data_IF_546004519705
#
_entry.id   IF_546004519705
#
_cell.length_a   1.000
_cell.length_b   1.000
_cell.length_c   1.000
_cell.angle_alpha   90.00
_cell.angle_beta   90.00
_cell.angle_gamma   90.00
#
_symmetry.space_group_name_H-M   'P 1'
#
loop_
_entity.id
_entity.type
_entity.pdbx_description
1 polymer ?
#
# COMPACT_ATOMS: atom_id res chain seq x y z
N UNK A 1 -6.45 -10.17 -11.06
CA UNK A 1 -6.40 -9.03 -11.97
C UNK A 1 -5.05 -8.55 -11.51
N UNK A 2 -4.40 -8.15 -10.68
CA UNK A 2 -2.55 -7.85 -10.49
C UNK A 2 -2.08 -8.80 -11.02
N UNK A 3 -1.81 -10.24 -10.84
CA UNK A 3 -0.82 -10.79 -11.26
C UNK A 3 -0.61 -11.13 -12.82
N UNK A 4 -2.00 -11.08 -13.50
CA UNK A 4 -1.67 -11.11 -15.13
C UNK A 4 -0.67 -9.85 -15.34
N UNK A 5 -1.21 -8.56 -14.52
CA UNK A 5 -0.57 -7.28 -15.21
C UNK A 5 1.19 -7.16 -14.64
N UNK A 6 1.34 -7.82 -13.55
CA UNK A 6 2.90 -7.89 -13.46
C UNK A 6 3.56 -8.70 -13.98
N UNK A 7 3.20 -10.13 -14.67
CA UNK A 7 3.80 -11.36 -15.38
C UNK A 7 4.02 -10.11 -16.62
N UNK A 8 3.29 -9.67 -17.11
CA UNK A 8 2.70 -8.83 -18.80
C UNK A 8 4.38 -7.84 -18.08
N UNK A 9 4.01 -6.95 -17.42
CA UNK A 9 4.94 -5.92 -17.55
C UNK A 9 6.64 -6.44 -17.51
N UNK A 10 6.80 -7.55 -16.02
CA UNK A 10 7.86 -8.55 -15.93
C UNK A 10 8.33 -8.59 -17.50
N UNK A 11 7.70 -9.29 -18.45
CA UNK A 11 7.93 -9.27 -19.60
C UNK A 11 8.24 -8.43 -20.52
N UNK A 12 7.66 -7.14 -20.50
CA UNK A 12 8.13 -5.90 -20.94
C UNK A 12 9.42 -5.41 -20.59
N UNK A 13 9.69 -5.45 -19.37
CA UNK A 13 10.89 -4.77 -19.05
C UNK A 13 12.02 -5.30 -19.07
N UNK A 14 12.08 -7.18 -19.38
CA UNK A 14 12.94 -7.69 -19.81
C UNK A 14 13.11 -7.06 -21.70
N UNK A 15 12.42 -7.45 -22.15
CA UNK A 15 12.38 -6.77 -23.76
C UNK A 15 12.57 -5.07 -23.84
N UNK A 16 12.18 -4.84 -22.95
CA UNK A 16 12.81 -2.88 -22.86
C UNK A 16 14.59 -2.89 -22.50
N UNK A 17 15.02 -4.07 -22.04
CA UNK A 17 16.49 -3.89 -21.21
C UNK A 17 16.59 -2.86 -19.88
N UNK A 18 15.77 -3.28 -19.36
CA UNK A 18 16.11 -1.78 -18.17
C UNK A 18 16.56 -2.67 -17.51
N UNK A 19 16.75 -2.04 -16.49
CA UNK A 19 18.05 -1.86 -15.63
C UNK A 19 17.71 -2.89 -14.05
N UNK A 20 18.58 -3.80 -13.97
CA UNK A 20 18.43 -5.04 -13.43
C UNK A 20 17.89 -5.08 -11.87
N UNK A 21 18.35 -3.61 -11.67
CA UNK A 21 17.66 -3.09 -10.15
C UNK A 21 16.25 -2.70 -10.38
N UNK A 22 15.60 -2.55 -11.18
CA UNK A 22 14.18 -1.94 -11.38
C UNK A 22 13.72 -3.27 -11.72
N UNK A 23 14.16 -4.61 -12.20
CA UNK A 23 13.90 -5.85 -12.65
C UNK A 23 14.02 -6.81 -11.53
N UNK A 24 14.43 -6.21 -10.61
CA UNK A 24 14.56 -7.13 -9.30
C UNK A 24 13.82 -6.81 -8.42
N UNK A 25 13.25 -5.43 -8.42
CA UNK A 25 12.55 -4.43 -8.02
C UNK A 25 11.14 -5.05 -7.99
N UNK A 26 10.71 -5.26 -9.17
CA UNK A 26 9.52 -5.48 -9.09
C UNK A 26 9.34 -7.52 -9.42
N UNK A 27 10.60 -7.74 -9.52
CA UNK A 27 10.41 -9.44 -8.90
C UNK A 27 9.63 -9.73 -7.59
N UNK A 28 10.76 -8.83 -6.28
CA UNK A 28 10.71 -8.53 -4.64
C UNK A 28 9.29 -8.49 -4.90
N UNK A 29 8.86 -7.03 -5.16
CA UNK A 29 7.29 -6.83 -5.10
C UNK A 29 6.18 -7.25 -5.23
N UNK A 30 6.58 -8.21 -6.68
CA UNK A 30 5.63 -9.41 -7.44
C UNK A 30 5.29 -11.12 -6.28
N UNK A 31 6.47 -11.23 -5.72
CA UNK A 31 6.72 -12.35 -4.39
C UNK A 31 6.31 -11.75 -3.47
N UNK A 32 6.28 -10.32 -2.72
CA UNK A 32 6.05 -9.90 -1.51
C UNK A 32 4.22 -10.12 -1.40
N UNK A 33 4.11 -9.14 -2.32
CA UNK A 33 2.17 -9.14 -2.46
C UNK A 33 1.64 -9.69 -3.67
N UNK A 34 2.18 -9.74 -4.48
CA UNK A 34 1.39 -9.93 -6.11
C UNK A 34 0.57 -11.42 -5.54
N UNK A 35 2.17 -12.43 -6.00
CA UNK A 35 1.75 -13.77 -5.57
C UNK A 35 0.86 -14.04 -4.08
N UNK A 36 1.38 -13.16 -3.23
CA UNK A 36 0.33 -13.52 -1.92
C UNK A 36 -1.18 -13.26 -2.33
N UNK A 37 -1.57 -12.77 -3.11
CA UNK A 37 -2.79 -11.75 -3.46
C UNK A 37 -3.16 -10.28 -2.09
N UNK A 38 -1.70 -10.28 -1.78
CA UNK A 38 -1.54 -8.80 -0.79
C UNK A 38 -1.70 -8.15 -1.94
N UNK A 39 -1.83 -6.11 -0.89
CA UNK A 39 -1.11 -5.10 -1.07
C UNK A 39 -0.41 -3.92 0.11
N UNK A 40 0.73 -3.55 -0.12
CA UNK A 40 0.96 -2.73 0.52
C UNK A 40 0.38 -2.23 1.65
N UNK A 41 -1.01 -2.23 0.89
CA UNK A 41 -1.93 -1.71 2.63
C UNK A 41 -1.98 -2.48 3.45
N UNK A 42 -2.03 -3.95 3.14
CA UNK A 42 -2.19 -5.20 3.77
C UNK A 42 -1.43 -4.97 5.13
N UNK A 43 -0.04 -4.66 4.91
CA UNK A 43 1.24 -4.30 5.85
C UNK A 43 0.68 -3.27 6.83
N UNK A 44 0.17 -2.32 6.58
CA UNK A 44 -0.40 -1.34 7.06
C UNK A 44 -1.51 -1.57 8.13
N UNK A 45 -2.38 -2.51 7.37
CA UNK A 45 -3.31 -3.23 8.52
C UNK A 45 -3.03 -4.23 9.42
N UNK A 46 -1.92 -4.78 9.33
CA UNK A 46 -1.11 -6.18 9.73
C UNK A 46 -0.30 -4.95 11.04
N UNK A 47 -0.01 -4.38 10.84
CA UNK A 47 0.74 -2.93 11.96
C UNK A 47 0.23 -1.64 12.26
N UNK A 48 -1.04 -1.52 12.62
CA UNK A 48 -1.91 -0.53 12.67
C UNK A 48 -1.35 0.85 13.19
N UNK A 49 -0.50 0.07 14.58
CA UNK A 49 -0.22 1.24 15.22
C UNK A 49 1.32 1.86 14.90
N UNK A 50 1.98 1.00 14.44
CA UNK A 50 3.12 1.83 13.97
C UNK A 50 2.67 2.41 12.62
N UNK A 51 1.43 2.00 11.41
CA UNK A 51 1.24 2.71 10.81
C UNK A 51 0.32 4.29 11.65
N UNK A 52 0.12 4.40 11.93
CA UNK A 52 -0.44 5.99 13.12
C UNK A 52 0.50 6.07 13.90
N UNK A 53 1.42 5.84 14.10
CA UNK A 53 2.35 6.78 14.42
C UNK A 53 3.39 7.52 13.99
N UNK A 54 3.68 7.02 12.26
CA UNK A 54 3.79 7.73 11.33
C UNK A 54 3.05 8.64 10.79
N UNK A 55 1.98 8.88 11.38
CA UNK A 55 0.84 9.80 10.51
C UNK A 55 0.07 10.44 11.57
N UNK A 56 1.08 11.29 12.41
CA UNK A 56 0.47 12.35 13.26
C UNK A 56 -0.67 13.32 12.64
N UNK A 57 -1.58 13.34 12.56
CA UNK A 57 -2.87 14.15 12.55
C UNK A 57 -3.46 13.26 11.68
N UNK A 58 -3.17 12.26 10.66
CA UNK A 58 -4.00 12.07 9.45
C UNK A 58 -5.41 11.27 9.73
N UNK A 59 -5.61 10.31 10.49
CA UNK A 59 -6.87 9.73 11.02
C UNK A 59 -7.47 9.95 12.20
N UNK A 60 -8.57 10.94 12.04
CA UNK A 60 -9.16 11.93 13.00
C UNK A 60 -9.99 10.79 14.02
N UNK A 61 -9.19 10.03 14.96
CA UNK A 61 -9.98 9.72 16.27
C UNK A 61 -10.11 10.88 17.65
N UNK A 62 -10.90 11.15 17.49
CA UNK A 62 -11.41 12.13 19.01
C UNK A 62 -11.01 13.44 19.03
N UNK A 63 -11.55 14.14 18.40
CA UNK A 63 -11.71 15.54 18.66
C UNK A 63 -13.04 15.36 19.10
N UNK A 64 -13.27 15.89 20.81
CA UNK A 64 -14.95 15.61 21.30
C UNK A 64 -15.53 16.80 20.41
N UNK A 65 -16.62 15.87 19.87
CA UNK A 65 -17.77 16.47 19.19
C UNK A 65 -18.57 17.48 20.25
N UNK A 66 -18.38 18.46 19.91
CA UNK A 66 -19.09 20.03 20.49
C UNK A 66 -20.49 19.06 20.62
N UNK A 67 -20.91 19.74 21.70
CA UNK A 67 -22.87 19.62 21.69
C UNK A 67 -23.68 20.00 20.81
N UNK A 68 -25.00 19.68 20.23
CA UNK A 68 -25.46 19.84 18.79
C UNK A 68 -26.46 20.46 19.34
N UNK A 69 -26.86 21.10 20.85
CA UNK A 69 -28.10 21.56 21.36
C UNK A 69 -27.97 22.27 22.33
N UNK A 70 -28.20 23.15 21.68
CA UNK A 70 -29.33 24.56 22.50
C UNK A 70 -29.19 25.98 21.34
N UNK A 71 -30.56 26.14 20.47
CA UNK A 71 -30.97 27.53 21.06
C UNK A 71 -32.94 27.10 20.56
N UNK A 72 -33.38 27.53 21.48
CA UNK A 72 -34.60 27.61 21.98
C UNK A 72 -35.34 29.37 21.66
#
# INVERSE_FOLDING_TARGET
AARACFEAAAGALERLGAPSALRALVAGFTERYVARGRCPADDLLAHPFDSLAEAPGLWGTTAPRGRKDVVS
#
